data_IF_590065463175
#
_entry.id   IF_590065463175
#
_cell.length_a   1.000
_cell.length_b   1.000
_cell.length_c   1.000
_cell.angle_alpha   90.00
_cell.angle_beta   90.00
_cell.angle_gamma   90.00
#
_symmetry.space_group_name_H-M   'P 1'
#
loop_
_entity.id
_entity.type
_entity.pdbx_description
1 polymer ?
#
# COMPACT_ATOMS: atom_id res chain seq x y z
N UNK A 1 -3.48 -1.68 -12.04
CA UNK A 1 -3.85 -2.86 -12.38
C UNK A 1 -4.56 -2.58 -13.68
N UNK A 2 -4.59 -3.09 -14.84
CA UNK A 2 -5.39 -3.73 -15.40
C UNK A 2 -6.90 -4.08 -14.82
N UNK A 3 -7.64 -3.92 -14.50
CA UNK A 3 -8.97 -4.48 -13.63
C UNK A 3 -8.95 -6.19 -14.39
N UNK A 4 -9.58 -6.65 -13.06
CA UNK A 4 -9.55 -7.98 -13.39
C UNK A 4 -10.50 -8.62 -14.84
N UNK A 5 -11.63 -7.89 -14.60
CA UNK A 5 -12.16 -7.15 -16.06
C UNK A 5 -11.85 -6.10 -17.37
N UNK A 6 -11.38 -6.63 -18.58
CA UNK A 6 -10.28 -5.84 -19.31
C UNK A 6 -11.30 -4.89 -20.02
N UNK A 7 -12.36 -4.52 -19.69
CA UNK A 7 -12.88 -3.52 -20.20
C UNK A 7 -13.55 -2.41 -18.85
N UNK A 8 -12.65 -2.59 -17.57
CA UNK A 8 -12.35 -1.37 -17.11
C UNK A 8 -11.26 -0.63 -17.13
N UNK A 9 -11.79 0.50 -16.76
CA UNK A 9 -10.45 1.64 -17.22
C UNK A 9 -10.61 2.27 -15.31
N UNK A 10 -9.39 2.87 -15.39
CA UNK A 10 -9.06 3.65 -14.05
C UNK A 10 -10.15 4.74 -14.41
N UNK A 11 -10.73 5.56 -13.54
CA UNK A 11 -11.49 6.38 -13.36
C UNK A 11 -10.57 7.63 -13.98
N UNK A 12 -11.27 8.33 -14.67
CA UNK A 12 -10.42 10.01 -15.14
C UNK A 12 -10.50 11.21 -14.38
N UNK A 13 -9.47 12.03 -13.85
CA UNK A 13 -9.53 13.22 -13.31
C UNK A 13 -11.18 13.45 -12.77
N UNK A 14 -11.66 14.11 -14.16
CA UNK A 14 -13.13 14.49 -14.15
C UNK A 14 -13.92 13.79 -13.22
N UNK A 15 -13.84 12.63 -13.63
CA UNK A 15 -14.90 11.48 -13.00
C UNK A 15 -14.28 11.42 -11.99
N UNK A 16 -13.11 11.34 -11.09
CA UNK A 16 -12.92 11.49 -9.82
C UNK A 16 -13.58 12.59 -9.27
N UNK A 17 -13.19 14.06 -9.61
CA UNK A 17 -14.00 15.53 -9.32
C UNK A 17 -14.91 15.37 -9.07
N UNK A 18 -15.80 14.84 -10.08
CA UNK A 18 -17.50 14.59 -9.75
C UNK A 18 -17.72 13.49 -8.70
N UNK A 19 -17.35 12.73 -8.90
CA UNK A 19 -17.90 11.82 -6.91
C UNK A 19 -17.19 12.79 -6.18
N UNK A 20 -16.14 12.90 -5.68
CA UNK A 20 -16.23 14.11 -4.65
C UNK A 20 -16.86 14.99 -4.58
N UNK A 21 -17.36 15.70 -5.57
CA UNK A 21 -18.50 16.96 -5.66
C UNK A 21 -19.97 16.50 -4.96
N UNK A 22 -20.58 14.90 -5.25
CA UNK A 22 -21.28 14.19 -4.50
C UNK A 22 -21.85 14.10 -3.48
N UNK A 23 -20.06 13.01 -2.99
CA UNK A 23 -19.99 12.41 -1.65
C UNK A 23 -19.79 13.71 -0.68
N UNK A 24 -18.91 14.95 -0.90
CA UNK A 24 -18.92 16.16 0.32
C UNK A 24 -20.37 16.59 0.12
N UNK A 25 -21.01 16.29 -0.72
CA UNK A 25 -22.57 17.17 0.04
C UNK A 25 -23.40 15.70 1.22
N UNK A 26 -22.50 14.55 1.37
CA UNK A 26 -23.02 13.42 2.56
C UNK A 26 -22.23 13.43 3.46
N UNK A 27 -20.54 13.57 3.57
CA UNK A 27 -19.97 13.07 3.69
C UNK A 27 -18.86 14.40 4.44
N UNK A 28 -18.68 15.28 5.69
CA UNK A 28 -18.09 16.39 5.64
C UNK A 28 -16.37 16.05 5.96
N UNK A 29 -15.39 14.81 5.95
CA UNK A 29 -14.52 14.66 6.06
C UNK A 29 -14.51 13.12 5.42
N UNK A 30 -13.62 13.11 4.16
CA UNK A 30 -12.85 12.08 3.50
C UNK A 30 -12.01 12.54 2.69
N UNK A 31 -11.36 11.97 2.65
CA UNK A 31 -9.95 12.15 1.45
C UNK A 31 -10.23 10.74 0.56
N UNK A 32 -9.63 11.21 -0.31
CA UNK A 32 -8.45 10.33 -1.72
C UNK A 32 -7.39 9.43 -1.51
N UNK A 33 -7.47 8.30 -0.96
CA UNK A 33 -6.68 7.59 -1.00
C UNK A 33 -6.08 7.56 -2.47
N UNK A 34 -5.75 8.22 -3.45
CA UNK A 34 -5.07 8.21 -4.86
C UNK A 34 -4.07 8.66 -4.90
N UNK A 35 -3.34 9.68 -3.64
CA UNK A 35 -2.02 9.81 -3.56
C UNK A 35 -0.79 8.96 -3.38
N UNK A 36 0.50 8.96 -3.37
CA UNK A 36 1.06 8.40 -2.84
C UNK A 36 1.55 8.68 -1.05
N UNK A 37 1.10 7.64 -0.58
CA UNK A 37 0.84 7.72 1.34
C UNK A 37 2.04 8.47 2.38
N UNK A 38 2.70 8.92 1.37
CA UNK A 38 5.05 8.74 1.99
C UNK A 38 4.76 7.74 3.07
N UNK A 39 5.97 8.17 3.59
CA UNK A 39 6.37 6.67 4.36
C UNK A 39 6.17 7.43 5.93
N UNK A 40 4.66 7.49 6.48
CA UNK A 40 4.07 7.99 7.46
C UNK A 40 3.57 6.99 8.05
N UNK A 41 4.54 5.82 8.37
CA UNK A 41 4.13 4.85 9.31
C UNK A 41 4.89 5.15 10.51
N UNK A 42 3.77 4.82 11.49
CA UNK A 42 3.85 5.01 12.94
C UNK A 42 4.67 3.69 13.38
N UNK A 43 6.17 3.37 14.13
CA UNK A 43 6.31 2.09 14.56
C UNK A 43 5.22 1.72 15.93
N UNK A 44 5.32 1.04 15.90
CA UNK A 44 4.34 0.48 17.40
C UNK A 44 6.02 0.25 18.01
N UNK A 45 7.26 0.00 17.37
CA UNK A 45 8.29 -1.04 17.96
C UNK A 45 8.68 -2.40 17.50
N UNK A 46 7.48 -2.58 17.04
CA UNK A 46 7.99 -4.11 16.15
C UNK A 46 7.73 -3.76 14.37
N UNK A 47 8.32 -3.80 14.18
CA UNK A 47 8.31 -3.11 12.39
C UNK A 47 7.74 -4.42 11.58
N UNK A 48 7.63 -5.55 11.77
CA UNK A 48 6.77 -7.08 11.54
C UNK A 48 5.67 -7.21 11.44
N UNK A 49 5.14 -6.58 12.48
CA UNK A 49 3.60 -6.27 12.57
C UNK A 49 2.86 -4.67 11.82
N UNK A 50 3.76 -3.87 11.70
CA UNK A 50 3.73 -2.92 11.32
C UNK A 50 3.49 -2.96 10.05
N UNK A 51 4.40 -3.94 9.50
CA UNK A 51 4.49 -4.24 7.74
C UNK A 51 3.15 -5.09 7.75
N UNK A 52 2.97 -5.87 8.16
CA UNK A 52 1.75 -6.81 8.05
C UNK A 52 0.36 -6.27 8.19
N UNK A 53 0.06 -5.25 9.38
CA UNK A 53 -0.86 -4.14 9.29
C UNK A 53 -1.22 -3.58 8.21
N UNK A 54 -0.03 -2.72 7.37
CA UNK A 54 -0.12 -2.15 6.30
C UNK A 54 -0.48 -2.89 4.86
N UNK A 55 0.33 -4.26 4.62
CA UNK A 55 -0.14 -4.91 3.83
C UNK A 55 -1.19 -5.80 3.81
N UNK A 56 -2.19 -5.73 4.99
CA UNK A 56 -3.42 -6.25 5.37
C UNK A 56 -4.12 -5.94 4.10
N UNK A 57 -4.09 -4.68 4.01
CA UNK A 57 -4.91 -3.49 3.16
C UNK A 57 -4.57 -2.88 1.91
N UNK A 58 -3.49 -2.85 1.76
CA UNK A 58 -2.36 -2.56 1.00
C UNK A 58 -1.06 -2.84 0.43
N UNK A 59 -0.66 -3.97 -0.98
CA UNK A 59 0.29 -4.34 -1.45
C UNK A 59 1.47 -2.44 -1.09
N UNK A 60 2.55 -3.03 -0.63
CA UNK A 60 3.58 -2.12 -0.43
C UNK A 60 4.82 -2.46 -1.15
N UNK A 61 5.82 -1.25 -1.55
CA UNK A 61 6.23 -1.26 -2.73
C UNK A 61 8.17 -1.67 -2.18
N UNK A 62 8.46 -2.43 -2.08
CA UNK A 62 10.00 -2.75 -2.08
C UNK A 62 10.66 -1.23 -1.06
N UNK A 63 10.45 -0.26 -2.16
CA UNK A 63 11.23 1.16 -1.66
C UNK A 63 10.77 2.09 -0.85
N UNK A 64 9.50 1.37 -0.30
CA UNK A 64 8.74 2.07 0.93
C UNK A 64 9.25 1.08 2.46
N UNK A 65 9.44 0.08 2.05
CA UNK A 65 9.90 -0.98 3.20
C UNK A 65 10.88 -0.51 3.45
N UNK A 66 11.87 -0.94 2.38
CA UNK A 66 13.36 -0.63 2.73
C UNK A 66 13.32 0.96 3.59
N UNK A 67 13.00 2.13 3.53
CA UNK A 67 12.97 3.35 4.36
C UNK A 67 11.84 3.08 5.58
N UNK A 68 11.13 1.76 5.40
CA UNK A 68 10.28 1.69 6.94
C UNK A 68 11.36 1.07 7.88
N UNK A 69 12.05 0.11 6.70
CA UNK A 69 13.25 -0.35 8.35
C UNK A 69 14.56 0.49 8.17
N UNK A 70 14.98 1.09 7.57
CA UNK A 70 15.34 2.08 7.74
C UNK A 70 15.39 2.87 9.13
N UNK A 71 14.05 3.54 9.11
CA UNK A 71 13.74 4.49 9.80
C UNK A 71 13.53 3.73 11.60
N UNK A 72 13.35 2.46 11.37
CA UNK A 72 13.28 1.47 12.54
C UNK A 72 14.91 0.41 13.26
N UNK A 73 15.86 1.15 12.07
CA UNK A 73 16.61 0.79 12.49
C UNK A 73 16.73 -1.09 12.27
N UNK A 74 16.11 -1.63 11.15
CA UNK A 74 16.08 -3.06 11.31
C UNK A 74 16.20 -3.15 9.47
N UNK A 75 16.77 -4.80 9.54
CA UNK A 75 16.98 -5.20 8.42
C UNK A 75 16.02 -6.07 7.57
N UNK A 76 16.12 -6.20 6.22
CA UNK A 76 15.56 -7.10 5.46
C UNK A 76 15.49 -8.56 5.68
N UNK A 77 16.10 -8.77 6.74
CA UNK A 77 16.15 -9.95 6.83
C UNK A 77 14.37 -10.41 7.98
N UNK A 78 13.66 -9.51 8.19
CA UNK A 78 12.28 -9.34 8.76
C UNK A 78 11.31 -10.02 7.28
N UNK A 79 11.76 -9.44 6.52
CA UNK A 79 10.77 -9.56 5.15
C UNK A 79 11.10 -10.91 4.91
N UNK A 80 12.28 -12.12 4.66
CA UNK A 80 12.79 -12.88 4.44
C UNK A 80 12.05 -14.18 5.61
N UNK A 81 12.08 -13.81 6.97
CA UNK A 81 11.43 -14.32 7.53
C UNK A 81 9.93 -14.65 7.41
N UNK A 82 9.70 -13.32 6.90
CA UNK A 82 7.73 -12.88 6.49
C UNK A 82 7.29 -14.08 5.52
N UNK A 83 8.47 -14.07 4.54
CA UNK A 83 8.33 -15.09 3.40
C UNK A 83 8.48 -16.46 3.48
N UNK A 84 9.45 -16.44 4.56
CA UNK A 84 9.46 -18.52 4.53
C UNK A 84 8.07 -18.46 5.56
N UNK A 85 7.72 -18.00 6.08
CA UNK A 85 6.45 -17.63 7.48
C UNK A 85 5.11 -18.06 6.46
N UNK A 86 5.44 -17.67 5.05
CA UNK A 86 4.12 -17.42 4.32
C UNK A 86 2.87 -16.47 4.86
N UNK A 87 3.63 -15.52 5.37
CA UNK A 87 2.85 -14.64 5.73
C UNK A 87 2.84 -13.14 4.30
N UNK A 88 3.47 -12.82 3.80
CA UNK A 88 4.01 -12.07 2.52
C UNK A 88 4.68 -13.10 1.12
N UNK A 89 4.82 -12.46 0.47
CA UNK A 89 5.43 -12.64 -1.06
C UNK A 89 5.63 -11.61 -1.59
N UNK A 90 6.68 -11.30 -2.51
CA UNK A 90 7.03 -10.31 -3.35
C UNK A 90 6.34 -10.61 -4.98
N UNK A 91 5.53 -9.70 -4.99
CA UNK A 91 5.09 -9.92 -6.65
C UNK A 91 5.67 -8.39 -7.55
N UNK A 92 5.83 -8.70 -8.48
CA UNK A 92 6.13 -7.56 -9.28
C UNK A 92 5.13 -6.71 -10.34
N UNK A 93 4.95 -6.02 -10.50
CA UNK A 93 3.54 -5.02 -11.17
C UNK A 93 4.50 -4.11 -11.60
N UNK A 94 4.24 -3.80 -12.88
CA UNK A 94 4.58 -2.78 -13.62
C UNK A 94 6.00 -2.31 -13.81
N UNK A 95 7.19 -3.31 -13.37
CA UNK A 95 8.89 -3.37 -13.54
C UNK A 95 8.85 -2.96 -11.63
N UNK A 96 8.03 -2.70 -11.00
CA UNK A 96 8.18 -2.27 -9.67
C UNK A 96 7.84 -3.60 -8.81
N UNK A 97 8.47 -3.70 -7.72
CA UNK A 97 8.60 -5.07 -6.70
C UNK A 97 7.79 -4.59 -5.35
N UNK A 98 6.48 -5.10 -5.10
CA UNK A 98 5.67 -5.13 -4.41
C UNK A 98 5.85 -6.64 -2.87
N UNK A 99 5.15 -6.16 -2.03
CA UNK A 99 5.58 -7.22 -0.70
C UNK A 99 3.65 -6.93 -0.55
N UNK A 100 3.19 -8.35 -1.09
CA UNK A 100 2.00 -8.50 -0.82
C UNK A 100 1.52 -9.25 0.52
N UNK A 101 0.61 -9.72 1.10
CA UNK A 101 0.23 -10.92 2.04
C UNK A 101 -0.42 -12.14 0.69
N UNK A 102 -0.20 -13.41 0.99
CA UNK A 102 -0.53 -14.71 0.35
C UNK A 102 -1.95 -14.09 -0.22
#
# INVERSE_FOLDING_TARGET
>A
TAPAISTIRPPEKNELQQFYNIISKKLTNFEYLTGYEGNLYTSTGNVAEDILSIIAVHPMREEAIHELLKKNQANWDIIEKLIESKKVKLTEYQGNKFVTTY
#
